data_IF_684047134631
#
_entry.id   IF_684047134631
#
_cell.length_a   1.000
_cell.length_b   1.000
_cell.length_c   1.000
_cell.angle_alpha   90.00
_cell.angle_beta   90.00
_cell.angle_gamma   90.00
#
_symmetry.space_group_name_H-M   'P 1'
#
loop_
_entity.id
_entity.type
_entity.pdbx_description
1 polymer ?
#
# COMPACT_ATOMS: atom_id res chain seq x y z
N UNK A 1 -4.29 9.54 19.33
CA UNK A 1 -4.34 8.92 17.80
C UNK A 1 -4.04 7.47 17.72
N UNK A 2 -5.34 6.71 17.41
CA UNK A 2 -5.11 5.01 17.23
C UNK A 2 -4.57 5.07 15.85
N UNK A 3 -3.99 4.24 15.54
CA UNK A 3 -3.33 4.23 13.97
C UNK A 3 -3.97 3.02 13.54
N UNK A 4 -4.86 3.09 12.93
CA UNK A 4 -5.36 2.05 11.83
C UNK A 4 -4.51 1.56 10.59
N UNK A 5 -4.29 0.27 11.10
CA UNK A 5 -3.62 -0.48 9.69
C UNK A 5 -4.95 -1.01 8.64
N UNK A 6 -5.89 -0.38 8.60
CA UNK A 6 -6.26 -0.17 7.57
C UNK A 6 -6.04 -0.36 6.35
N UNK A 7 -6.65 -0.52 5.34
CA UNK A 7 -6.38 -1.03 3.77
C UNK A 7 -6.57 0.70 3.08
N UNK A 8 -6.99 1.17 3.51
CA UNK A 8 -7.21 2.70 3.51
C UNK A 8 -5.18 3.44 3.64
N UNK A 9 -5.06 3.36 4.56
CA UNK A 9 -3.70 3.56 5.10
C UNK A 9 -2.42 2.91 4.07
N UNK A 10 -2.53 1.94 3.98
CA UNK A 10 -1.82 1.25 2.92
C UNK A 10 -1.28 1.91 1.87
N UNK A 11 -3.09 1.97 1.12
CA UNK A 11 -3.19 2.55 -0.47
C UNK A 11 -2.77 3.97 -0.41
N UNK A 12 -2.81 4.81 0.84
CA UNK A 12 -2.42 6.05 0.55
C UNK A 12 -0.95 6.03 0.89
N UNK A 13 -0.55 5.74 1.16
CA UNK A 13 1.21 5.52 1.24
C UNK A 13 2.00 4.91 0.35
N UNK A 14 0.97 3.95 -0.26
CA UNK A 14 1.56 3.51 -1.41
C UNK A 14 1.45 4.59 -2.85
N UNK A 15 0.26 5.34 -2.64
CA UNK A 15 0.44 6.24 -3.52
C UNK A 15 1.78 7.18 -3.85
N UNK A 16 1.29 7.58 -2.38
CA UNK A 16 2.35 8.72 -2.09
C UNK A 16 4.26 8.57 -2.35
N UNK A 17 4.40 7.41 -2.25
CA UNK A 17 5.91 6.44 -2.52
C UNK A 17 5.87 6.35 -3.67
N UNK A 18 4.69 6.19 -4.30
CA UNK A 18 5.10 5.66 -5.90
C UNK A 18 5.54 6.93 -6.76
N UNK A 19 4.87 8.06 -6.29
CA UNK A 19 5.57 9.39 -6.63
C UNK A 19 6.95 9.88 -6.92
N UNK A 20 7.24 8.77 -5.88
CA UNK A 20 8.74 9.24 -6.03
C UNK A 20 9.83 8.00 -6.21
N UNK A 21 9.27 7.08 -6.89
CA UNK A 21 9.40 5.62 -7.64
C UNK A 21 9.11 4.83 -7.58
N UNK A 22 9.42 3.28 -7.69
CA UNK A 22 9.07 2.32 -7.24
C UNK A 22 9.06 1.79 -6.04
N UNK A 23 7.90 0.96 -5.65
CA UNK A 23 7.74 0.58 -3.75
C UNK A 23 7.56 -0.67 -3.64
N UNK A 24 8.30 -1.20 -2.65
CA UNK A 24 7.94 -2.67 -1.80
C UNK A 24 7.79 -2.24 -0.85
N UNK A 25 7.08 -3.65 -0.64
CA UNK A 25 6.17 -3.81 1.29
C UNK A 25 7.18 -3.23 2.28
N UNK A 26 8.65 -3.59 2.03
CA UNK A 26 9.30 -2.76 3.36
C UNK A 26 9.56 -1.59 3.02
N UNK A 27 9.30 -0.60 2.25
CA UNK A 27 9.04 0.48 1.95
C UNK A 27 7.93 1.26 2.73
N UNK A 28 6.76 0.29 2.42
CA UNK A 28 5.89 0.74 3.39
C UNK A 28 5.90 0.47 4.52
N UNK A 29 6.61 -0.41 5.11
CA UNK A 29 6.68 -1.00 6.43
C UNK A 29 7.37 0.38 6.90
N UNK A 30 8.42 0.66 6.80
CA UNK A 30 9.14 2.36 7.52
C UNK A 30 8.62 3.27 7.29
N UNK A 31 7.59 3.84 6.47
CA UNK A 31 7.04 4.56 5.97
C UNK A 31 5.41 4.78 7.20
N UNK A 32 4.96 3.53 7.22
CA UNK A 32 4.09 3.35 8.27
C UNK A 32 4.47 3.27 9.96
N UNK A 33 5.76 2.72 9.88
CA UNK A 33 6.49 2.44 11.52
C UNK A 33 5.16 1.13 11.83
N UNK A 34 4.95 -0.24 10.71
CA UNK A 34 4.55 -1.29 11.05
C UNK A 34 5.39 -1.77 11.03
N UNK A 35 5.04 -3.29 11.49
CA UNK A 35 6.15 -4.30 11.64
C UNK A 35 5.98 -5.26 10.03
N UNK A 36 7.24 -5.94 9.73
CA UNK A 36 7.04 -6.48 8.57
C UNK A 36 6.27 -7.45 8.05
N UNK A 37 5.58 -8.62 9.23
CA UNK A 37 4.79 -9.29 9.39
C UNK A 37 3.07 -8.41 8.86
N UNK A 38 3.15 -7.51 9.37
CA UNK A 38 1.64 -7.08 9.20
C UNK A 38 1.52 -6.35 7.98
N UNK A 39 2.41 -6.01 7.53
CA UNK A 39 2.78 -4.98 6.08
C UNK A 39 2.48 -6.15 4.96
N UNK A 40 3.08 -7.52 5.71
CA UNK A 40 3.14 -8.68 4.62
C UNK A 40 1.70 -9.53 4.52
N UNK A 41 0.80 -8.87 5.11
CA UNK A 41 -0.86 -9.94 5.15
C UNK A 41 -1.43 -8.44 4.84
N UNK A 42 -1.06 -7.43 5.10
CA UNK A 42 -1.88 -5.94 4.42
C UNK A 42 -1.77 -6.38 3.04
N UNK A 43 -0.59 -6.12 2.55
CA UNK A 43 -0.27 -6.37 1.46
C UNK A 43 -1.20 -7.51 0.37
N UNK A 44 -1.12 -8.47 0.92
CA UNK A 44 -1.47 -9.94 0.53
C UNK A 44 -3.43 -9.59 0.79
N UNK A 45 -3.73 -8.92 1.49
CA UNK A 45 -5.03 -8.88 1.30
C UNK A 45 -5.71 -7.88 0.57
N UNK A 46 -4.78 -6.78 0.31
CA UNK A 46 -5.33 -5.57 -0.56
C UNK A 46 -4.71 -6.22 -1.98
N UNK A 47 -4.17 -7.26 -2.58
CA UNK A 47 -3.31 -7.81 -3.42
C UNK A 47 -5.25 -8.96 -4.17
N UNK A 48 -5.59 -9.63 -2.64
CA UNK A 48 -6.75 -10.50 -3.13
C UNK A 48 -7.93 -10.04 -3.29
N UNK A 49 -8.08 -8.22 -3.09
CA UNK A 49 -9.32 -7.51 -2.70
C UNK A 49 -9.47 -6.95 -4.31
N UNK A 50 -7.96 -7.35 -5.22
CA UNK A 50 -7.42 -6.61 -6.65
C UNK A 50 -7.47 -4.79 -6.34
N UNK A 51 -7.09 -4.50 -5.55
CA UNK A 51 -6.67 -2.88 -5.34
C UNK A 51 -4.92 -3.41 -5.43
N UNK A 52 -3.83 -3.78 -5.34
CA UNK A 52 -2.99 -3.35 -5.81
C UNK A 52 -2.27 -5.05 -6.49
N UNK A 53 -1.37 -4.57 -7.68
CA UNK A 53 -0.73 -5.78 -7.85
C UNK A 53 1.11 -5.76 -7.13
N UNK A 54 1.56 -7.12 -7.60
CA UNK A 54 2.94 -6.76 -6.74
C UNK A 54 3.79 -8.07 -8.74
N UNK A 55 4.54 -7.38 -8.73
CA UNK A 55 5.21 -7.68 -9.78
C UNK A 55 6.41 -8.80 -9.51
N UNK A 56 7.04 -8.97 -10.40
CA UNK A 56 8.00 -10.06 -9.74
C UNK A 56 9.29 -9.87 -9.24
N UNK A 57 9.62 -8.55 -9.24
CA UNK A 57 10.89 -8.03 -8.78
C UNK A 57 10.19 -7.20 -7.71
N UNK A 58 8.82 -7.39 -6.91
CA UNK A 58 8.40 -7.51 -5.25
C UNK A 58 8.09 -6.08 -5.35
N UNK A 59 7.84 -4.78 -6.66
CA UNK A 59 7.10 -3.83 -6.38
C UNK A 59 5.62 -3.91 -7.03
N UNK A 60 5.11 -2.75 -6.15
CA UNK A 60 3.96 -2.94 -5.85
C UNK A 60 3.38 -1.48 -6.33
N UNK A 61 2.29 -1.80 -7.42
CA UNK A 61 1.27 -0.99 -8.35
C UNK A 61 -0.09 -0.96 -8.15
N UNK A 62 -0.88 -0.10 -8.39
CA UNK A 62 -2.02 0.36 -8.05
C UNK A 62 -2.75 -0.16 -9.07
N UNK A 63 -3.72 -1.02 -8.72
CA UNK A 63 -4.80 -1.21 -10.07
C UNK A 63 -5.27 0.09 -9.98
N UNK A 64 -6.74 0.15 -10.85
CA UNK A 64 -7.38 1.27 -11.35
C UNK A 64 -8.46 2.00 -9.92
N UNK A 65 -8.78 0.15 -9.19
CA UNK A 65 -9.87 0.45 -8.38
C UNK A 65 -9.25 1.16 -7.18
N UNK A 66 -7.68 0.60 -6.37
CA UNK A 66 -6.76 1.19 -5.76
C UNK A 66 -6.53 2.48 -6.03
N UNK A 67 -6.35 3.27 -6.67
CA UNK A 67 -5.37 4.34 -7.35
C UNK A 67 -7.43 5.28 -7.07
N UNK A 68 -8.56 5.00 -7.40
CA UNK A 68 -9.53 5.46 -7.17
C UNK A 68 -9.44 6.07 -5.68
N UNK A 69 -9.49 5.04 -5.07
CA UNK A 69 -9.92 5.18 -3.20
C UNK A 69 -8.48 5.91 -2.47
N UNK A 70 -7.26 5.75 -3.17
CA UNK A 70 -6.08 6.15 -2.75
C UNK A 70 -5.98 7.84 -2.93
N UNK A 71 -6.72 8.28 -4.78
CA UNK A 71 -7.30 9.13 -4.84
C UNK A 71 -8.07 10.18 -3.95
N UNK A 72 -8.99 9.04 -3.31
CA UNK A 72 -10.47 10.03 -2.57
C UNK A 72 -10.07 10.31 -1.28
N UNK A 73 -8.75 9.39 -0.80
CA UNK A 73 -8.03 9.26 0.46
C UNK A 73 -7.54 10.84 1.04
N UNK A 74 -6.75 11.26 -0.34
CA UNK A 74 -5.34 12.13 -0.36
C UNK A 74 -5.90 13.17 -0.51
N UNK A 75 -7.03 13.15 -1.38
CA UNK A 75 -7.77 14.58 -1.18
C UNK A 75 -7.98 15.43 0.10
#
# INVERSE_FOLDING_TARGET
MAIHESGEDYLEAILIKKRNGNVRSIDIAHELSFSKPSVSVAMKNLKASNYITIDENGFINLTETGQEIADKIYE
#
